data_IF_844846207640
#
_entry.id   IF_844846207640
#
_cell.length_a   1.000
_cell.length_b   1.000
_cell.length_c   1.000
_cell.angle_alpha   90.00
_cell.angle_beta   90.00
_cell.angle_gamma   90.00
#
_symmetry.space_group_name_H-M   'P 1'
#
loop_
_entity.id
_entity.type
_entity.pdbx_description
1 polymer ?
#
# COMPACT_ATOMS: atom_id res chain seq x y z
N UNK A 1 13.27 -11.78 3.38
CA UNK A 1 12.25 -10.42 3.26
C UNK A 1 12.75 -9.57 1.90
N UNK A 2 11.67 -9.06 1.12
CA UNK A 2 12.01 -8.35 0.07
C UNK A 2 12.15 -7.22 0.34
N UNK A 3 13.15 -6.16 -0.11
CA UNK A 3 13.36 -4.91 -0.28
C UNK A 3 12.51 -4.35 -1.34
N UNK A 4 11.51 -3.27 -0.87
CA UNK A 4 10.76 -2.14 -1.61
C UNK A 4 11.49 -0.88 -1.69
N UNK A 5 11.08 -0.04 -2.75
CA UNK A 5 11.64 0.68 -3.24
C UNK A 5 10.32 1.90 -2.96
N UNK A 6 9.99 2.84 -2.49
CA UNK A 6 8.43 3.44 -2.91
C UNK A 6 8.69 4.97 -2.79
N UNK A 7 8.41 5.49 -3.95
CA UNK A 7 7.56 7.26 -3.96
C UNK A 7 6.48 6.97 -3.05
N UNK A 8 6.07 7.75 -2.44
CA UNK A 8 4.12 8.14 -2.06
C UNK A 8 4.48 9.67 -1.54
N UNK A 9 3.18 10.39 -2.79
CA UNK A 9 2.81 11.60 -2.21
C UNK A 9 1.21 11.52 -2.26
N UNK A 10 0.76 13.12 -2.03
CA UNK A 10 -0.38 13.81 -1.60
C UNK A 10 -0.42 14.20 -3.60
N UNK A 11 -2.13 13.82 -3.59
CA UNK A 11 -2.79 14.57 -5.13
C UNK A 11 -3.83 15.24 -4.85
N UNK A 12 -4.38 16.13 -5.63
CA UNK A 12 -5.51 16.69 -5.66
C UNK A 12 -6.53 15.84 -6.38
N UNK A 13 -6.23 15.10 -7.10
CA UNK A 13 -6.83 14.27 -8.27
C UNK A 13 -6.41 13.43 -8.77
N UNK A 14 -6.98 11.86 -9.01
CA UNK A 14 -6.44 10.57 -8.88
C UNK A 14 -6.73 10.18 -10.39
N UNK A 15 -7.79 10.64 -11.20
CA UNK A 15 -7.82 10.40 -12.31
C UNK A 15 -6.53 10.52 -13.41
N UNK A 16 -5.52 11.82 -13.52
CA UNK A 16 -4.14 11.76 -14.44
C UNK A 16 -3.54 10.67 -14.15
N UNK A 17 -3.33 9.74 -12.44
CA UNK A 17 -2.51 9.06 -12.50
C UNK A 17 -3.62 7.71 -13.11
N UNK A 18 -4.50 7.28 -13.22
CA UNK A 18 -5.25 6.34 -13.63
C UNK A 18 -5.03 6.00 -14.92
N UNK A 19 -5.07 6.84 -16.24
CA UNK A 19 -4.72 8.01 -17.39
C UNK A 19 -3.44 7.40 -17.64
N UNK A 20 -2.45 7.71 -16.58
CA UNK A 20 -1.21 7.26 -17.01
C UNK A 20 -1.04 5.96 -17.58
N UNK A 21 -1.68 4.98 -16.28
CA UNK A 21 -0.81 3.93 -15.72
C UNK A 21 -1.46 2.75 -17.67
N UNK A 22 -2.83 3.73 -17.89
CA UNK A 22 -3.86 3.05 -18.84
C UNK A 22 -3.09 3.23 -20.29
N UNK A 23 -2.73 4.81 -20.72
CA UNK A 23 -1.77 4.85 -21.62
C UNK A 23 -0.91 4.25 -21.81
N UNK A 24 0.12 4.14 -20.14
CA UNK A 24 1.06 2.95 -20.76
C UNK A 24 1.45 1.69 -20.18
N UNK A 25 -0.16 1.07 -20.93
CA UNK A 25 -0.43 -0.22 -20.86
C UNK A 25 0.09 -0.77 -19.22
N UNK A 26 -0.27 -0.15 -18.16
CA UNK A 26 0.22 -0.68 -16.65
C UNK A 26 -1.53 -1.45 -17.14
N UNK A 27 -1.44 -3.16 -16.51
CA UNK A 27 -2.14 -3.67 -16.22
C UNK A 27 -2.99 -3.78 -14.83
N UNK A 28 -4.54 -3.00 -14.66
CA UNK A 28 -5.02 -3.59 -13.16
C UNK A 28 -5.38 -4.53 -12.97
N UNK A 29 -4.62 -4.93 -11.96
CA UNK A 29 -4.74 -6.04 -11.23
C UNK A 29 -5.31 -5.74 -10.06
N UNK A 30 -6.25 -4.91 -9.26
CA UNK A 30 -7.31 -5.00 -8.30
C UNK A 30 -7.84 -3.33 -8.36
N UNK A 31 -8.64 -3.35 -8.18
CA UNK A 31 -10.00 -1.90 -7.85
C UNK A 31 -11.11 -2.76 -6.78
N UNK A 32 -10.44 -1.93 -5.13
CA UNK A 32 -11.56 -2.57 -4.35
C UNK A 32 -11.34 -1.54 -3.56
N UNK A 33 -12.80 -1.65 -2.42
CA UNK A 33 -12.92 -0.52 -0.87
C UNK A 33 -12.00 -1.54 -0.30
N UNK A 34 -11.25 -1.01 0.43
CA UNK A 34 -10.24 -1.50 1.54
C UNK A 34 -10.43 -0.48 2.86
N UNK A 35 -10.57 -1.39 4.44
CA UNK A 35 -10.07 -1.11 5.59
C UNK A 35 -8.76 -1.68 5.91
N UNK A 36 -8.59 -1.09 6.27
CA UNK A 36 -6.79 -0.95 6.90
C UNK A 36 -6.48 -1.12 8.91
N UNK A 37 -6.49 -1.61 9.46
CA UNK A 37 -6.48 -1.53 10.93
C UNK A 37 -4.20 -1.42 10.84
N UNK A 38 -3.56 -0.81 11.18
CA UNK A 38 -2.30 -0.74 11.63
C UNK A 38 -2.12 -0.71 13.15
N UNK A 39 -1.23 -1.42 13.63
CA UNK A 39 -0.79 -1.94 14.86
C UNK A 39 0.65 -1.73 15.10
N UNK A 40 1.58 -1.27 16.15
CA UNK A 40 2.77 -0.93 16.20
C UNK A 40 3.20 -1.68 17.33
N UNK A 41 4.58 -2.39 17.12
CA UNK A 41 5.27 -2.97 18.19
C UNK A 41 6.44 -1.78 18.43
N UNK A 42 6.92 -0.55 19.29
CA UNK A 42 7.71 0.08 18.95
C UNK A 42 8.00 1.01 17.91
N UNK A 43 8.58 1.92 17.09
CA UNK A 43 7.94 2.54 16.25
C UNK A 43 8.25 2.37 14.65
N UNK A 44 8.97 0.58 14.38
CA UNK A 44 9.51 0.82 13.41
C UNK A 44 8.56 -0.28 12.74
N UNK A 45 8.23 -1.36 13.41
CA UNK A 45 7.21 -2.93 12.67
C UNK A 45 6.02 -2.00 12.97
N UNK A 46 5.21 -2.31 11.78
CA UNK A 46 3.72 -1.81 11.37
C UNK A 46 3.28 -3.63 11.35
N UNK A 47 2.21 -4.23 12.11
CA UNK A 47 1.38 -4.95 11.87
C UNK A 47 0.21 -4.46 10.75
N UNK A 48 0.07 -5.15 10.10
CA UNK A 48 -1.15 -4.40 9.05
C UNK A 48 -2.70 -5.83 8.79
N UNK A 49 -3.60 -5.23 9.43
CA UNK A 49 -4.98 -6.17 9.05
C UNK A 49 -5.79 -5.46 8.10
N UNK A 50 -5.59 -6.26 6.79
CA UNK A 50 -6.23 -5.79 5.59
C UNK A 50 -7.60 -6.24 5.21
N UNK A 51 -8.93 -5.91 5.35
CA UNK A 51 -9.49 -5.84 4.81
C UNK A 51 -9.92 -5.37 3.13
N UNK A 52 -10.35 -6.42 2.29
CA UNK A 52 -10.48 -6.18 0.87
C UNK A 52 -12.21 -6.72 0.23
N UNK A 53 -12.63 -5.94 -0.05
CA UNK A 53 -14.02 -5.55 -0.58
C UNK A 53 -14.21 -5.63 -2.17
N UNK A 54 -14.62 -6.95 -2.65
CA UNK A 54 -14.26 -6.70 -3.97
C UNK A 54 -15.63 -7.82 -4.34
N UNK A 55 -16.74 -7.17 -5.15
CA UNK A 55 -17.99 -7.70 -5.62
C UNK A 55 -18.62 -8.23 -4.42
N UNK A 56 -18.93 -7.60 -3.47
CA UNK A 56 -19.54 -8.02 -2.13
C UNK A 56 -18.73 -9.00 -1.50
N UNK A 57 -17.51 -9.81 -1.65
CA UNK A 57 -16.55 -10.46 -1.25
C UNK A 57 -16.26 -9.68 -0.36
N UNK A 58 -15.86 -10.23 1.17
CA UNK A 58 -14.53 -9.72 1.91
C UNK A 58 -13.40 -10.54 2.11
N UNK A 59 -12.10 -10.26 1.65
CA UNK A 59 -10.93 -10.92 2.08
C UNK A 59 -9.93 -10.62 2.95
N UNK A 60 -9.35 -11.08 4.16
CA UNK A 60 -8.99 -10.26 5.79
C UNK A 60 -7.36 -11.16 5.09
N UNK A 61 -6.80 -10.19 5.49
CA UNK A 61 -4.96 -10.38 5.24
C UNK A 61 -4.00 -9.95 6.21
N UNK A 62 -3.46 -10.43 7.11
CA UNK A 62 -2.32 -10.03 8.16
C UNK A 62 -0.86 -9.92 6.95
N UNK A 63 0.18 -8.54 7.53
CA UNK A 63 1.07 -8.94 6.83
C UNK A 63 2.01 -7.83 7.79
N UNK A 64 3.48 -7.92 7.81
CA UNK A 64 4.55 -6.66 8.50
C UNK A 64 5.02 -5.83 7.57
N UNK A 65 5.12 -4.73 7.45
CA UNK A 65 5.80 -4.07 7.04
C UNK A 65 7.05 -3.12 8.19
N UNK A 66 8.29 -3.00 7.66
CA UNK A 66 9.14 -1.97 8.20
C UNK A 66 10.01 -1.17 7.32
N UNK A 67 9.68 0.12 8.12
CA UNK A 67 10.18 1.08 6.73
C UNK A 67 11.91 1.24 7.96
N UNK A 68 12.50 0.82 6.91
CA UNK A 68 14.19 1.10 7.29
C UNK A 68 14.56 2.29 7.15
N UNK A 69 14.60 2.93 5.84
CA UNK A 69 15.74 4.09 5.18
C UNK A 69 14.75 4.81 4.33
N UNK A 70 15.12 5.89 4.81
CA UNK A 70 14.32 7.22 3.48
C UNK A 70 15.67 7.85 2.74
N UNK A 71 15.81 7.66 1.78
CA UNK A 71 16.80 8.14 0.70
C UNK A 71 16.00 9.47 0.15
N UNK A 72 15.67 10.63 0.34
CA UNK A 72 15.09 11.70 -0.03
C UNK A 72 14.04 11.77 0.39
N UNK A 73 12.91 11.31 -1.18
CA UNK A 73 11.58 11.14 -1.17
C UNK A 73 11.08 9.60 -0.86
N UNK A 74 12.00 8.67 -1.09
CA UNK A 74 12.23 7.40 -1.69
C UNK A 74 12.37 6.46 -0.29
N UNK A 75 11.27 6.12 -0.03
CA UNK A 75 10.67 5.03 1.20
C UNK A 75 11.50 3.90 0.51
N UNK A 76 12.56 2.92 1.63
CA UNK A 76 13.21 1.38 1.57
C UNK A 76 12.37 0.78 2.47
N UNK A 77 11.51 -0.26 2.19
CA UNK A 77 10.74 -0.96 2.89
C UNK A 77 11.34 -2.22 3.28
N UNK A 78 10.47 -2.89 3.78
CA UNK A 78 10.83 -4.74 3.80
C UNK A 78 9.47 -4.95 4.48
N UNK A 79 9.07 -5.76 3.37
CA UNK A 79 7.43 -6.45 3.61
C UNK A 79 7.58 -8.19 4.14
N UNK A 80 6.54 -8.40 4.80
CA UNK A 80 6.84 -10.02 5.23
C UNK A 80 6.41 -10.98 4.08
N UNK A 81 5.51 -10.37 3.04
CA UNK A 81 4.51 -10.74 2.28
C UNK A 81 3.40 -11.01 3.16
N UNK A 82 2.07 -11.70 2.65
CA UNK A 82 0.76 -11.41 3.10
C UNK A 82 0.19 -12.73 3.88
N UNK A 83 -0.60 -13.20 4.39
CA UNK A 83 -1.27 -13.95 4.78
C UNK A 83 -2.54 -13.74 5.00
N UNK A 84 -3.57 -14.77 3.92
CA UNK A 84 -5.01 -14.87 4.25
C UNK A 84 -5.23 -15.03 4.84
N UNK A 85 -6.13 -14.49 6.06
CA UNK A 85 -7.26 -14.85 7.01
C UNK A 85 -8.04 -15.82 6.95
N UNK A 86 -8.03 -17.33 6.79
CA UNK A 86 -9.64 -18.15 6.47
C UNK A 86 -10.61 -18.31 7.63
N UNK A 87 -9.84 -18.43 8.52
CA UNK A 87 -10.57 -19.23 9.36
C UNK A 87 -11.23 -17.59 10.51
N UNK A 88 -10.48 -17.81 11.95
CA UNK A 88 -11.20 -16.76 12.68
C UNK A 88 -9.68 -15.79 12.91
N UNK A 89 -10.63 -14.50 13.26
CA UNK A 89 -9.66 -13.46 13.95
C UNK A 89 -9.15 -13.34 14.90
N UNK A 90 -9.75 -14.57 15.65
CA UNK A 90 -8.84 -14.85 16.92
C UNK A 90 -7.66 -14.95 17.31
N UNK A 91 -7.05 -16.32 16.24
CA UNK A 91 -5.87 -16.51 16.29
C UNK A 91 -4.68 -15.02 16.01
N UNK A 92 -5.34 -14.13 14.92
CA UNK A 92 -4.84 -13.04 14.74
C UNK A 92 -4.68 -11.99 15.52
N UNK A 93 -6.01 -11.53 16.70
CA UNK A 93 -5.77 -10.87 18.27
C UNK A 93 -5.09 -11.13 18.72
N UNK A 94 -4.88 -12.45 19.69
CA UNK A 94 -4.41 -13.27 20.19
C UNK A 94 -2.75 -13.23 20.30
N UNK A 95 -2.24 -13.45 18.65
CA UNK A 95 -1.05 -13.08 18.16
C UNK A 95 -0.50 -11.68 18.08
N UNK A 96 -1.30 -11.08 17.92
CA UNK A 96 -1.08 -9.32 18.04
C UNK A 96 -0.85 -8.88 19.67
N UNK A 97 -1.86 -9.38 20.23
CA UNK A 97 -1.61 -9.05 21.62
C UNK A 97 -0.41 -9.89 22.57
N UNK A 98 -0.24 -10.95 22.18
CA UNK A 98 1.22 -11.66 22.80
C UNK A 98 2.65 -10.89 22.30
N UNK A 99 2.47 -10.55 20.95
CA UNK A 99 3.57 -10.34 20.51
C UNK A 99 3.48 -8.32 20.61
N UNK A 100 2.77 -8.21 21.53
CA UNK A 100 2.52 -6.63 22.49
C UNK A 100 2.45 -5.69 21.04
N UNK A 101 1.86 -5.96 20.04
CA UNK A 101 1.47 -4.99 19.22
C UNK A 101 0.14 -4.21 19.80
N UNK A 102 0.20 -2.47 19.93
CA UNK A 102 -0.89 -1.67 20.07
C UNK A 102 -1.69 -1.30 18.79
N UNK A 103 -2.75 -1.29 18.89
CA UNK A 103 -3.82 0.02 17.81
C UNK A 103 -3.19 1.12 17.48
N UNK A 104 -2.89 1.32 16.25
CA UNK A 104 -1.97 2.84 15.82
C UNK A 104 -3.49 3.63 15.31
N UNK A 105 -3.80 2.85 13.79
CA UNK A 105 -4.96 3.64 13.47
C UNK A 105 -6.00 2.68 12.63
N UNK A 106 -7.14 3.18 12.14
CA UNK A 106 -7.61 2.35 10.87
C UNK A 106 -7.54 3.51 9.81
N UNK A 107 -7.40 2.88 8.71
CA UNK A 107 -7.22 3.55 7.17
C UNK A 107 -8.58 2.79 6.79
N UNK A 108 -9.69 3.45 5.58
CA UNK A 108 -10.86 3.82 4.98
C UNK A 108 -10.33 4.13 3.47
N UNK A 109 -10.00 3.47 2.35
CA UNK A 109 -9.71 4.05 1.21
C UNK A 109 -10.50 2.79 0.07
N UNK A 110 -10.43 3.47 -1.48
CA UNK A 110 -10.77 2.91 -2.40
C UNK A 110 -9.18 2.91 -2.89
N UNK A 111 -9.38 1.56 -3.49
CA UNK A 111 -7.31 1.86 -3.93
C UNK A 111 -7.40 0.86 -5.33
N UNK A 112 -6.70 1.48 -6.12
CA UNK A 112 -6.43 1.12 -7.22
C UNK A 112 -5.04 0.53 -7.77
N UNK A 113 -4.73 -0.76 -8.50
CA UNK A 113 -3.48 -1.28 -8.30
C UNK A 113 -2.80 -1.42 -9.66
N UNK A 114 -2.05 -1.21 -10.19
CA UNK A 114 -1.78 -1.17 -11.95
C UNK A 114 0.06 -1.76 -11.64
N UNK A 115 -0.18 -2.30 -12.59
CA UNK A 115 1.55 -3.48 -12.15
C UNK A 115 1.83 -2.93 -13.69
N UNK A 116 2.95 -2.90 -14.57
CA UNK A 116 4.03 -3.34 -15.35
C UNK A 116 5.53 -3.60 -14.88
N UNK A 117 5.72 -4.90 -15.37
CA UNK A 117 7.00 -5.05 -15.31
C UNK A 117 7.31 -5.06 -13.63
N UNK A 118 8.26 -4.60 -12.94
CA UNK A 118 8.82 -4.23 -11.81
C UNK A 118 8.33 -3.16 -11.13
N UNK A 119 7.24 -2.47 -11.68
CA UNK A 119 6.75 -1.65 -11.26
C UNK A 119 4.89 -1.29 -10.66
N UNK A 120 4.65 -1.28 -9.59
CA UNK A 120 3.36 -1.36 -9.30
C UNK A 120 2.73 0.57 -8.70
N UNK A 121 1.69 0.47 -8.90
CA UNK A 121 1.29 2.01 -8.67
C UNK A 121 0.22 1.29 -7.50
N UNK A 122 0.09 1.95 -6.75
CA UNK A 122 -1.16 2.38 -5.89
C UNK A 122 -1.78 3.62 -5.96
N UNK A 123 -3.09 3.72 -6.03
CA UNK A 123 -3.77 5.09 -6.17
C UNK A 123 -4.76 4.68 -5.34
N UNK A 124 -4.72 5.51 -4.09
CA UNK A 124 -5.97 5.32 -3.18
C UNK A 124 -6.60 6.45 -3.52
N UNK A 125 -7.98 6.72 -3.25
CA UNK A 125 -9.20 8.05 -2.30
C UNK A 125 -9.27 7.38 -0.87
N UNK A 126 -8.53 7.76 -0.32
CA UNK A 126 -9.23 8.03 1.52
C UNK A 126 -10.49 8.51 1.95
N UNK A 127 -10.79 7.79 2.63
CA UNK A 127 -12.12 8.30 3.06
C UNK A 127 -12.16 8.60 4.68
N UNK A 128 -11.06 7.94 5.00
CA UNK A 128 -10.37 7.83 6.46
C UNK A 128 -9.29 7.87 6.60
N UNK A 129 -8.04 9.46 7.36
CA UNK A 129 -8.57 10.50 6.75
C UNK A 129 -8.72 10.89 5.64
N UNK A 130 -9.13 11.68 5.35
CA UNK A 130 -9.91 12.69 3.74
C UNK A 130 -8.72 12.44 3.11
N UNK A 131 -7.89 11.85 1.95
CA UNK A 131 -6.86 12.68 1.11
C UNK A 131 -7.15 11.45 -0.24
N UNK A 132 -6.28 11.78 -0.97
CA UNK A 132 -5.48 11.08 -2.56
C UNK A 132 -3.85 10.87 -2.41
N UNK A 133 -3.60 9.66 -2.32
CA UNK A 133 -2.51 9.54 -2.28
C UNK A 133 -2.15 8.53 -3.39
N UNK A 134 -0.75 8.82 -4.23
CA UNK A 134 0.03 7.77 -5.05
C UNK A 134 1.06 7.10 -4.63
N UNK A 135 0.89 6.16 -4.87
CA UNK A 135 2.22 5.25 -4.52
C UNK A 135 2.63 4.76 -6.24
N UNK A 136 4.23 4.55 -5.84
CA UNK A 136 4.89 4.01 -6.91
C UNK A 136 6.10 3.31 -6.10
N UNK A 137 6.03 2.01 -6.74
CA UNK A 137 6.99 1.09 -5.75
C UNK A 137 7.57 -0.30 -6.65
N UNK A 138 8.60 -0.42 -6.21
CA UNK A 138 9.34 -2.09 -6.87
C UNK A 138 10.75 -1.53 -7.47
N UNK A 139 11.67 -2.39 -8.18
CA UNK A 139 12.89 -1.88 -8.47
C UNK A 139 13.04 -0.44 -8.38
N UNK A 140 14.39 -0.05 -7.58
CA UNK A 140 14.84 1.25 -7.33
C UNK A 140 14.86 2.17 -8.82
N UNK A 141 15.40 1.39 -10.11
CA UNK A 141 15.80 2.10 -10.92
C UNK A 141 14.61 2.27 -11.50
N UNK A 142 13.74 1.39 -11.86
CA UNK A 142 12.29 1.64 -12.39
C UNK A 142 11.88 2.57 -11.98
N UNK A 143 11.37 2.51 -10.61
CA UNK A 143 10.84 3.21 -9.85
C UNK A 143 10.83 4.92 -9.77
N UNK A 144 12.47 5.27 -9.67
CA UNK A 144 13.45 6.58 -9.82
C UNK A 144 12.90 6.53 -11.41
N UNK A 145 13.02 6.03 -12.08
CA UNK A 145 12.26 6.41 -14.04
C UNK A 145 11.28 6.66 -13.68
N UNK A 146 10.14 6.18 -13.66
CA UNK A 146 8.97 6.76 -14.01
C UNK A 146 8.12 7.58 -12.58
N UNK A 147 8.97 7.55 -11.77
CA UNK A 147 8.60 8.63 -10.53
C UNK A 147 9.50 10.44 -11.48
N UNK A 148 10.29 10.42 -12.03
CA UNK A 148 10.92 11.68 -12.70
C UNK A 148 10.40 11.86 -13.83
N UNK A 149 9.79 11.04 -14.76
CA UNK A 149 8.35 10.75 -15.88
C UNK A 149 7.69 11.57 -15.17
N UNK A 150 6.67 11.31 -13.87
CA UNK A 150 5.36 12.06 -13.40
C UNK A 150 5.72 13.41 -13.13
N UNK A 151 6.86 13.33 -12.52
CA UNK A 151 7.06 14.45 -12.17
C UNK A 151 7.46 16.16 -13.22
N UNK A 152 7.56 15.46 -14.04
CA UNK A 152 7.67 16.52 -15.14
C UNK A 152 6.63 16.58 -15.81
N UNK A 153 5.73 15.87 -15.92
CA UNK A 153 4.28 16.26 -16.70
C UNK A 153 3.18 16.81 -16.05
N UNK A 154 3.30 17.00 -14.49
CA UNK A 154 2.83 18.69 -13.52
C UNK A 154 1.43 18.09 -13.91
N UNK A 155 1.28 16.87 -13.34
CA UNK A 155 -0.60 15.99 -12.65
C UNK A 155 -0.95 17.31 -11.95
#
# INVERSE_FOLDING_TARGET
MNKEYEYSFYVEEIEPFIQYCEKNNYRKIRECNQTRELYKNGNKILARVTKNYIDGNEKIFLDLKDENETEDTLKICRESGEIEVTNSMEFVNSLLEMMKFKFHKKLERKRYVYEKGNVKFEIDDYKVPKAKVVAIEGDKLEVDKVYSEIKNRNF
#
